data_IF_047259811908
#
_entry.id   IF_047259811908
#
_cell.length_a   1.000
_cell.length_b   1.000
_cell.length_c   1.000
_cell.angle_alpha   90.00
_cell.angle_beta   90.00
_cell.angle_gamma   90.00
#
_symmetry.space_group_name_H-M   'P 1'
#
loop_
_entity.id
_entity.type
_entity.pdbx_description
1 polymer ?
#
# COMPACT_ATOMS: atom_id res chain seq x y z
N UNK A 1 -15.75 16.71 -17.67
CA UNK A 1 -16.38 15.56 -18.34
C UNK A 1 -15.58 14.05 -17.92
N UNK A 2 -16.82 13.69 -17.13
CA UNK A 2 -16.25 12.50 -16.59
C UNK A 2 -17.06 11.04 -17.54
N UNK A 3 -16.58 10.19 -17.55
CA UNK A 3 -17.02 9.11 -19.25
C UNK A 3 -18.05 8.37 -18.33
N UNK A 4 -19.30 8.39 -19.12
CA UNK A 4 -20.71 7.79 -19.13
C UNK A 4 -20.17 5.85 -18.88
N UNK A 5 -19.28 5.52 -19.84
CA UNK A 5 -18.22 4.66 -19.66
C UNK A 5 -18.02 3.85 -18.38
N UNK A 6 -17.65 4.79 -17.18
CA UNK A 6 -17.23 4.27 -16.28
C UNK A 6 -18.51 4.18 -15.38
N UNK A 7 -19.74 4.32 -15.73
CA UNK A 7 -20.83 3.84 -14.85
C UNK A 7 -21.11 2.92 -14.94
N UNK A 8 -21.44 2.33 -16.78
CA UNK A 8 -22.27 1.65 -17.09
C UNK A 8 -21.21 0.19 -16.40
N UNK A 9 -19.63 0.27 -16.22
CA UNK A 9 -19.61 -0.93 -16.35
C UNK A 9 -18.87 -0.89 -14.42
N UNK A 10 -19.97 -0.40 -13.60
CA UNK A 10 -20.02 -0.32 -12.27
C UNK A 10 -18.27 0.38 -11.29
N UNK A 11 -17.79 0.72 -11.98
CA UNK A 11 -16.56 1.63 -11.92
C UNK A 11 -16.95 2.79 -10.85
N UNK A 12 -18.23 3.15 -10.98
CA UNK A 12 -18.58 4.66 -10.05
C UNK A 12 -18.83 3.98 -8.52
N UNK A 13 -18.41 2.85 -8.20
CA UNK A 13 -19.06 2.26 -7.17
C UNK A 13 -17.91 2.20 -6.10
N UNK A 14 -16.61 2.83 -6.18
CA UNK A 14 -15.20 2.82 -5.61
C UNK A 14 -15.58 3.63 -4.07
N UNK A 15 -16.66 3.64 -3.69
CA UNK A 15 -16.51 4.07 -2.13
C UNK A 15 -17.83 3.60 -0.91
N UNK A 16 -18.64 2.80 -1.79
CA UNK A 16 -19.54 1.93 -0.81
C UNK A 16 -19.44 1.09 -0.13
N UNK A 17 -17.79 0.25 -0.32
CA UNK A 17 -17.16 -0.65 0.28
C UNK A 17 -15.77 -0.58 0.17
N UNK A 18 -15.46 0.40 -0.40
CA UNK A 18 -13.84 0.55 -0.27
C UNK A 18 -13.59 1.56 0.87
N UNK A 19 -12.77 0.24 2.22
CA UNK A 19 -12.63 1.16 3.13
C UNK A 19 -11.24 1.71 2.81
N UNK A 20 -10.66 2.91 2.86
CA UNK A 20 -10.24 3.75 2.61
C UNK A 20 -9.48 4.20 3.48
N UNK A 21 -9.93 3.89 4.71
CA UNK A 21 -8.78 4.02 5.99
C UNK A 21 -8.22 2.88 6.27
N UNK A 22 -8.12 1.37 6.05
CA UNK A 22 -7.33 0.47 6.10
C UNK A 22 -6.76 0.30 4.44
N UNK A 23 -5.23 0.10 4.80
CA UNK A 23 -4.47 -0.21 3.89
C UNK A 23 -4.54 -1.89 3.31
N UNK A 24 -5.76 -1.95 2.32
CA UNK A 24 -6.53 -2.87 1.70
C UNK A 24 -5.64 -3.75 0.62
N UNK A 25 -4.74 -4.57 1.41
CA UNK A 25 -4.21 -5.23 1.07
C UNK A 25 -4.47 -7.36 0.84
N UNK A 26 -4.78 -7.97 0.06
CA UNK A 26 -5.03 -9.19 0.43
C UNK A 26 -4.26 -10.23 0.07
N UNK A 27 -3.93 -11.51 0.61
CA UNK A 27 -3.38 -12.31 0.46
C UNK A 27 -4.46 -14.13 0.66
N UNK A 28 -3.99 -14.96 -0.40
CA UNK A 28 -4.73 -16.51 0.13
C UNK A 28 -3.52 -17.27 0.86
N UNK A 29 -2.78 -16.78 1.42
CA UNK A 29 -2.02 -17.42 2.29
C UNK A 29 -2.37 -18.55 3.53
N UNK A 30 -1.88 -19.45 3.20
CA UNK A 30 -2.90 -20.05 5.07
C UNK A 30 -2.37 -19.78 6.57
N UNK A 31 -1.11 -19.36 6.40
CA UNK A 31 -0.31 -18.76 7.34
C UNK A 31 0.62 -17.69 6.77
N UNK A 32 0.94 -16.37 7.41
CA UNK A 32 0.99 -15.22 6.95
C UNK A 32 1.35 -14.19 8.30
N UNK A 33 3.00 -14.20 8.04
CA UNK A 33 3.63 -12.71 8.10
C UNK A 33 2.80 -11.02 7.29
N UNK A 34 2.30 -10.63 8.24
CA UNK A 34 2.24 -9.16 7.61
C UNK A 34 2.77 -7.65 7.98
N UNK A 35 3.32 -7.29 7.65
CA UNK A 35 4.11 -5.86 7.56
C UNK A 35 3.08 -5.11 6.86
N UNK A 36 2.98 -3.74 7.63
CA UNK A 36 2.60 -2.48 6.84
C UNK A 36 3.62 -1.32 7.06
N UNK A 37 3.66 -0.91 6.13
CA UNK A 37 4.90 0.34 5.70
C UNK A 37 4.38 1.50 5.64
N UNK A 38 4.41 2.52 6.05
CA UNK A 38 4.26 3.93 5.88
C UNK A 38 5.50 4.59 5.96
N UNK A 39 5.34 5.80 4.90
CA UNK A 39 6.21 7.09 4.68
C UNK A 39 5.15 8.34 4.51
N UNK A 40 6.43 8.85 4.82
CA UNK A 40 5.82 10.90 4.46
C UNK A 40 7.23 11.51 3.37
N UNK A 41 6.92 12.18 2.79
CA UNK A 41 7.87 12.76 1.92
C UNK A 41 7.26 13.19 0.57
N UNK A 42 7.72 14.07 0.79
CA UNK A 42 7.81 15.65 -0.44
C UNK A 42 8.27 14.77 -2.09
N UNK A 43 7.15 15.03 -2.76
CA UNK A 43 7.05 14.66 -4.33
C UNK A 43 8.52 15.60 -5.10
N UNK A 44 8.92 15.41 -6.02
CA UNK A 44 9.61 16.70 -7.16
C UNK A 44 8.94 18.06 -6.85
N UNK A 45 7.73 17.94 -7.03
CA UNK A 45 7.04 19.12 -7.46
C UNK A 45 6.88 20.01 -5.85
N UNK A 46 7.34 19.70 -5.14
CA UNK A 46 7.40 19.75 -3.71
C UNK A 46 5.71 19.44 -2.46
N UNK A 47 4.80 19.08 -2.97
CA UNK A 47 3.50 18.44 -2.63
C UNK A 47 4.08 17.39 -1.55
N UNK A 48 3.56 17.44 0.03
CA UNK A 48 3.44 16.25 0.56
C UNK A 48 3.03 15.22 0.50
N UNK A 49 2.67 14.01 0.60
CA UNK A 49 2.50 12.91 0.08
C UNK A 49 2.80 12.04 1.67
N UNK A 50 1.62 11.65 1.79
CA UNK A 50 2.19 9.83 2.82
C UNK A 50 1.47 8.86 1.60
N UNK A 51 2.37 7.53 2.01
CA UNK A 51 2.32 6.21 1.31
C UNK A 51 2.46 5.60 2.11
N UNK A 52 1.86 4.46 2.17
CA UNK A 52 1.72 3.05 2.06
C UNK A 52 2.19 1.71 1.39
N UNK A 53 2.36 0.94 2.01
CA UNK A 53 3.01 -0.33 1.77
C UNK A 53 2.69 -1.48 2.70
N UNK A 54 1.97 -2.87 1.78
CA UNK A 54 1.61 -4.15 2.53
C UNK A 54 2.34 -5.04 1.84
N UNK A 55 2.75 -6.09 2.88
CA UNK A 55 3.83 -7.29 2.27
C UNK A 55 3.07 -8.52 2.95
N UNK A 56 3.11 -9.41 2.51
CA UNK A 56 2.67 -10.69 2.75
C UNK A 56 3.98 -11.66 2.58
N UNK A 57 4.08 -13.08 4.11
CA UNK A 57 5.01 -13.84 3.56
C UNK A 57 4.77 -15.03 4.40
N UNK A 58 5.05 -16.69 3.92
CA UNK A 58 4.65 -17.54 4.81
C UNK A 58 5.83 -17.97 5.36
N UNK A 59 6.69 -16.85 5.01
CA UNK A 59 8.01 -17.74 5.79
C UNK A 59 8.53 -16.70 7.08
N UNK A 60 8.74 -15.44 7.26
CA UNK A 60 9.28 -14.92 8.26
C UNK A 60 8.81 -12.89 7.89
N UNK A 61 8.86 -12.04 9.03
CA UNK A 61 8.81 -10.78 8.70
C UNK A 61 9.76 -10.33 8.03
N UNK A 62 11.00 -10.52 8.07
CA UNK A 62 12.12 -9.56 6.67
C UNK A 62 11.50 -9.77 5.57
N UNK A 63 11.18 -11.24 5.06
CA UNK A 63 10.48 -11.20 3.38
C UNK A 63 9.08 -10.34 3.56
N UNK A 64 8.17 -10.44 4.62
CA UNK A 64 6.99 -9.35 4.54
C UNK A 64 7.23 -8.02 4.04
N UNK A 65 8.32 -7.44 5.09
CA UNK A 65 9.08 -6.03 4.67
C UNK A 65 9.95 -6.04 3.43
N UNK A 66 10.57 -6.93 2.88
CA UNK A 66 10.64 -6.87 1.70
C UNK A 66 9.63 -6.52 0.65
N UNK A 67 8.46 -7.25 0.79
CA UNK A 67 7.51 -7.32 -0.01
C UNK A 67 6.70 -6.01 -0.05
N UNK A 68 6.41 -5.28 1.58
CA UNK A 68 5.59 -4.42 1.74
C UNK A 68 6.71 -3.13 1.53
N UNK A 69 7.84 -3.29 1.18
CA UNK A 69 8.65 -1.77 0.73
C UNK A 69 8.42 -2.40 -1.12
N UNK A 70 8.35 -3.19 -1.68
CA UNK A 70 8.05 -3.34 -3.52
C UNK A 70 7.01 -2.69 -3.29
N UNK A 71 5.95 -3.08 -2.77
CA UNK A 71 3.96 -2.44 -2.78
C UNK A 71 4.38 -0.78 -2.81
N UNK A 72 5.04 -0.77 -2.16
CA UNK A 72 5.18 0.96 -1.55
C UNK A 72 6.02 1.36 -2.66
N UNK A 73 6.58 1.19 -3.13
CA UNK A 73 7.83 1.73 -4.76
C UNK A 73 6.66 1.98 -5.69
N UNK A 74 6.06 0.68 -5.89
CA UNK A 74 5.04 0.29 -7.05
C UNK A 74 4.31 1.48 -7.40
N UNK A 75 3.18 1.55 -6.08
CA UNK A 75 2.72 2.91 -6.14
C UNK A 75 2.88 4.43 -6.08
N UNK A 76 4.38 4.45 -5.58
CA UNK A 76 5.08 5.89 -4.49
C UNK A 76 6.25 5.58 -5.73
N UNK A 77 6.44 5.85 -6.85
CA UNK A 77 7.71 6.28 -8.02
C UNK A 77 8.34 7.08 -7.48
N UNK A 78 8.00 8.26 -6.61
CA UNK A 78 9.09 9.64 -6.48
C UNK A 78 9.29 9.05 -4.81
N UNK A 79 9.42 8.06 -4.30
CA UNK A 79 9.69 7.39 -2.70
C UNK A 79 10.89 6.55 -3.01
N UNK A 80 12.31 6.53 -2.26
CA UNK A 80 12.96 5.91 -2.50
C UNK A 80 13.45 5.78 -0.87
N UNK A 81 13.59 4.76 -0.40
CA UNK A 81 13.87 3.93 0.56
C UNK A 81 15.17 4.16 0.82
N UNK A 82 16.38 4.98 1.24
CA UNK A 82 17.74 5.20 1.50
C UNK A 82 17.44 7.27 1.76
N UNK A 83 16.63 8.10 0.62
CA UNK A 83 16.32 9.53 0.94
C UNK A 83 15.10 9.20 1.24
N UNK A 84 14.13 8.44 1.47
CA UNK A 84 12.94 9.13 2.47
C UNK A 84 12.38 8.18 3.71
N UNK A 85 13.46 6.88 3.88
CA UNK A 85 12.72 6.03 5.00
C UNK A 85 11.39 5.47 5.16
N UNK A 86 10.74 4.81 6.28
CA UNK A 86 9.63 4.64 6.39
C UNK A 86 9.17 4.27 7.74
N UNK A 87 8.44 3.49 8.19
CA UNK A 87 7.89 3.64 9.66
C UNK A 87 7.44 1.81 9.28
N UNK A 88 7.53 1.50 10.41
CA UNK A 88 6.36 -0.21 10.46
C UNK A 88 5.25 -0.05 11.54
N UNK A 89 3.91 0.22 10.84
CA UNK A 89 2.90 0.68 11.43
C UNK A 89 2.63 -0.70 11.96
N UNK A 90 2.24 -1.34 11.39
CA UNK A 90 1.84 -2.79 11.47
C UNK A 90 2.42 -3.87 11.41
N UNK A 91 2.50 -4.88 11.96
CA UNK A 91 3.13 -5.93 12.12
C UNK A 91 2.39 -7.39 13.13
N UNK A 92 1.71 -8.23 11.67
CA UNK A 92 0.89 -9.37 12.39
C UNK A 92 1.64 -10.74 11.76
N UNK A 93 0.91 -11.30 12.68
CA UNK A 93 0.74 -12.98 11.98
C UNK A 93 -0.54 -13.75 12.31
N UNK A 94 -1.07 -14.48 11.24
CA UNK A 94 -2.31 -15.21 11.29
C UNK A 94 -1.76 -16.44 10.69
#
# INVERSE_FOLDING_TARGET
MSSRWARERGYTNYKANVDILHHQANTNLPHVYVIVVKTSYKTLRGKERTSYGCGFSHAHYDHALVMALWDLQAFSWGWNQEKHGYEIVEQLQY
#
